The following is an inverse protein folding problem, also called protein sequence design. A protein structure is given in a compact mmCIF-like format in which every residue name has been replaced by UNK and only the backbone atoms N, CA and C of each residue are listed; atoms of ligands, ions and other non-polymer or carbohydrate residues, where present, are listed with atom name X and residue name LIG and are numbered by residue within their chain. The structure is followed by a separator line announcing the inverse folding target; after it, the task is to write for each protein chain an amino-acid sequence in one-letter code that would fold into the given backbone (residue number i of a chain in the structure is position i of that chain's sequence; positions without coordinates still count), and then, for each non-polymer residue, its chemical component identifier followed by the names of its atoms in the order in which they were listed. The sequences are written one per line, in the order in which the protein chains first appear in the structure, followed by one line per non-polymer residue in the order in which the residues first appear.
data_IF_038930936533
#
_entry.id   IF_038930936533
#
_cell.length_a   1.000
_cell.length_b   1.000
_cell.length_c   1.000
_cell.angle_alpha   90.00
_cell.angle_beta   90.00
_cell.angle_gamma   90.00
#
_symmetry.space_group_name_H-M   'P 1'
#
loop_
_entity.id
_entity.type
_entity.pdbx_description
1 polymer ?
#
# COMPACT_ATOMS: atom_id res chain seq x y z
N UNK A 1 57.81 17.15 77.68
CA UNK A 1 56.50 16.82 77.70
C UNK A 1 56.35 18.12 76.38
N UNK A 2 55.62 16.92 75.50
CA UNK A 2 55.84 18.10 73.95
C UNK A 2 54.06 18.73 73.55
N UNK A 3 54.19 19.77 73.99
CA UNK A 3 52.49 19.82 73.05
C UNK A 3 52.75 20.48 71.68
N UNK A 4 51.62 19.41 70.74
CA UNK A 4 51.27 19.11 69.94
C UNK A 4 50.55 20.18 69.46
N UNK A 5 50.38 21.20 69.04
CA UNK A 5 49.26 22.13 67.85
C UNK A 5 49.17 21.38 66.71
N UNK A 6 47.85 21.14 66.61
CA UNK A 6 46.87 21.15 65.47
C UNK A 6 46.63 21.75 64.80
N UNK A 7 46.89 21.97 63.77
CA UNK A 7 46.16 23.55 62.71
C UNK A 7 45.02 22.76 61.81
N UNK A 8 44.28 24.02 62.13
CA UNK A 8 43.07 23.34 61.66
C UNK A 8 43.28 24.03 60.27
N UNK A 9 43.18 23.43 58.85
CA UNK A 9 43.06 23.62 57.87
C UNK A 9 41.92 23.51 57.04
N UNK A 10 41.44 24.97 57.34
CA UNK A 10 40.12 25.53 56.61
C UNK A 10 40.21 25.04 55.06
N UNK A 11 39.55 24.19 54.67
CA UNK A 11 39.28 23.93 53.03
C UNK A 11 38.11 24.62 52.61
N UNK A 12 37.99 25.73 52.23
CA UNK A 12 36.96 26.61 51.22
C UNK A 12 36.41 25.90 49.67
N UNK A 13 35.90 25.10 49.62
CA UNK A 13 35.22 24.35 48.66
C UNK A 13 34.27 25.61 47.61
N UNK A 14 34.88 26.04 46.65
CA UNK A 14 34.32 26.65 45.51
C UNK A 14 33.24 25.94 45.04
N UNK A 15 31.87 25.86 45.28
CA UNK A 15 31.22 24.88 44.35
C UNK A 15 30.94 25.85 43.16
N UNK A 16 31.62 25.35 42.10
CA UNK A 16 31.67 25.79 40.51
C UNK A 16 30.74 25.24 40.44
N UNK A 17 29.11 25.29 39.88
CA UNK A 17 28.06 25.01 40.10
C UNK A 17 27.73 25.02 38.44
N UNK A 18 28.56 24.18 37.80
CA UNK A 18 28.51 23.84 36.03
C UNK A 18 26.91 23.41 35.95
N UNK A 19 26.17 25.03 35.48
CA UNK A 19 25.08 25.13 34.81
C UNK A 19 24.91 24.15 33.97
N UNK A 20 24.60 22.94 33.79
CA UNK A 20 24.41 22.06 32.32
C UNK A 20 23.08 22.89 31.34
N UNK A 21 24.05 23.51 30.67
CA UNK A 21 22.93 24.38 29.44
C UNK A 21 22.81 23.22 28.96
N UNK A 22 21.34 22.50 28.75
CA UNK A 22 21.20 21.88 27.88
C UNK A 22 21.46 22.13 26.39
N UNK A 23 22.55 21.25 26.07
CA UNK A 23 22.84 21.30 24.09
C UNK A 23 21.86 21.44 23.55
N UNK A 24 20.70 20.51 24.01
CA UNK A 24 19.75 20.36 22.77
C UNK A 24 18.73 21.45 22.37
N UNK A 25 18.73 22.74 23.00
CA UNK A 25 17.73 23.60 22.67
C UNK A 25 17.87 24.34 20.95
N UNK A 26 17.99 23.12 20.12
CA UNK A 26 17.63 23.36 18.78
C UNK A 26 17.78 22.26 17.97
N UNK A 27 17.82 21.04 18.58
CA UNK A 27 18.02 19.83 17.45
C UNK A 27 16.61 19.60 17.53
N UNK A 28 16.26 19.43 16.30
CA UNK A 28 14.77 18.76 15.83
C UNK A 28 14.73 17.31 16.49
N UNK A 29 13.18 17.09 16.69
CA UNK A 29 13.52 15.62 16.70
C UNK A 29 13.47 14.78 16.06
N UNK A 30 14.16 13.89 16.02
CA UNK A 30 14.61 12.65 15.08
C UNK A 30 12.92 12.80 14.18
N UNK A 31 12.74 12.05 14.12
CA UNK A 31 11.47 11.69 13.47
C UNK A 31 10.75 13.22 12.72
N UNK A 32 10.87 14.13 13.26
CA UNK A 32 11.03 15.32 12.37
C UNK A 32 11.83 15.99 10.92
N UNK A 33 13.65 15.33 11.38
CA UNK A 33 14.52 15.28 10.43
C UNK A 33 13.97 14.23 9.48
N UNK A 34 13.97 13.25 9.44
CA UNK A 34 13.44 12.14 8.88
C UNK A 34 11.94 12.41 7.75
N UNK A 35 10.77 13.45 8.23
CA UNK A 35 9.80 13.40 7.87
C UNK A 35 10.68 14.63 6.79
N UNK A 36 11.43 15.58 7.24
CA UNK A 36 11.72 16.63 6.09
C UNK A 36 12.76 15.75 4.94
N UNK A 37 13.13 15.19 5.29
CA UNK A 37 14.16 14.02 4.22
C UNK A 37 12.98 13.45 3.29
N UNK A 38 11.92 12.99 4.03
CA UNK A 38 10.84 12.69 2.72
C UNK A 38 9.91 13.41 2.42
N UNK A 39 9.99 14.67 3.06
CA UNK A 39 9.28 16.00 1.91
C UNK A 39 9.96 15.94 0.83
N UNK A 40 11.34 15.85 0.71
CA UNK A 40 12.06 16.40 -0.17
C UNK A 40 12.18 15.73 -1.63
N UNK A 41 11.73 14.15 -0.98
CA UNK A 41 11.80 13.23 -2.41
C UNK A 41 10.37 13.70 -3.03
N UNK A 42 10.58 12.93 -4.32
CA UNK A 42 9.55 12.77 -5.72
C UNK A 42 8.66 11.35 -4.75
N UNK A 43 6.96 12.14 -4.72
CA UNK A 43 6.27 11.07 -4.58
C UNK A 43 5.25 10.70 -6.11
N UNK A 44 4.97 9.13 -6.36
CA UNK A 44 4.25 9.02 -7.19
C UNK A 44 2.71 8.50 -6.29
N UNK A 45 1.70 8.77 -7.19
CA UNK A 45 0.07 8.45 -6.87
C UNK A 45 -0.17 7.11 -7.43
N UNK A 46 -0.13 5.84 -6.54
CA UNK A 46 -0.12 4.45 -7.54
C UNK A 46 -1.74 4.15 -7.21
N UNK A 47 -2.55 5.56 -7.51
CA UNK A 47 -3.99 4.91 -7.06
C UNK A 47 -4.68 5.58 -8.39
N UNK A 48 -5.86 5.33 -8.90
CA UNK A 48 -6.94 5.57 -9.92
C UNK A 48 -7.74 6.19 -9.03
N UNK A 49 -7.96 7.00 -10.16
CA UNK A 49 -9.67 7.94 -9.76
C UNK A 49 -11.05 7.01 -10.24
N UNK A 50 -11.84 6.77 -9.02
CA UNK A 50 -12.75 6.08 -9.48
C UNK A 50 -14.41 7.16 -9.18
N UNK A 51 -14.84 6.62 -10.06
CA UNK A 51 -16.14 7.12 -10.43
C UNK A 51 -17.14 5.88 -11.14
N UNK A 52 -18.39 6.46 -11.10
CA UNK A 52 -19.45 5.35 -11.57
C UNK A 52 -18.71 4.88 -12.59
N UNK A 53 -19.01 3.42 -13.27
CA UNK A 53 -18.89 2.84 -14.64
C UNK A 53 -17.37 2.33 -14.38
N UNK A 54 -16.69 2.30 -13.51
CA UNK A 54 -15.13 1.44 -13.54
C UNK A 54 -15.00 0.14 -14.09
N UNK A 55 -13.70 -0.29 -14.61
CA UNK A 55 -13.59 -1.33 -14.26
C UNK A 55 -13.59 -1.99 -12.81
N UNK A 56 -14.35 -3.40 -12.73
CA UNK A 56 -15.17 -3.99 -11.59
C UNK A 56 -15.22 -5.03 -11.84
N UNK A 57 -15.51 -6.06 -11.10
CA UNK A 57 -16.03 -7.37 -10.65
C UNK A 57 -17.29 -7.54 -11.42
N UNK A 58 -18.07 -7.74 -11.95
CA UNK A 58 -19.27 -7.66 -12.48
C UNK A 58 -20.46 -8.21 -11.62
N UNK A 59 -20.27 -8.77 -10.81
CA UNK A 59 -20.93 -9.13 -9.76
C UNK A 59 -21.32 -8.10 -8.78
N UNK A 60 -20.88 -6.93 -8.85
CA UNK A 60 -20.83 -5.82 -7.96
C UNK A 60 -21.66 -4.92 -8.77
N UNK A 61 -22.23 -4.01 -7.61
CA UNK A 61 -23.42 -2.99 -8.36
C UNK A 61 -22.25 -1.78 -8.62
N UNK A 62 -22.74 -1.21 -9.76
CA UNK A 62 -22.10 0.37 -9.60
C UNK A 62 -22.08 1.46 -8.42
N UNK A 63 -20.93 2.12 -8.86
CA UNK A 63 -20.82 3.30 -7.91
C UNK A 63 -22.52 4.16 -8.06
N UNK A 64 -22.98 4.72 -6.81
CA UNK A 64 -23.78 5.68 -6.95
C UNK A 64 -23.44 7.27 -6.13
N UNK A 65 -23.64 8.44 -6.88
CA UNK A 65 -23.20 9.74 -5.83
C UNK A 65 -24.84 10.11 -5.97
N UNK A 66 -24.86 11.02 -4.76
CA UNK A 66 -26.02 12.20 -4.06
C UNK A 66 -25.18 12.84 -3.68
N UNK A 67 -25.63 14.17 -4.38
CA UNK A 67 -25.36 15.17 -3.49
C UNK A 67 -26.65 15.51 -2.28
N UNK A 68 -25.78 15.69 -1.32
CA UNK A 68 -26.96 15.67 -0.03
C UNK A 68 -26.68 17.45 0.47
N UNK A 69 -25.78 18.23 0.45
CA UNK A 69 -25.99 19.68 0.57
C UNK A 69 -24.71 20.13 -0.65
N UNK A 70 -25.44 21.50 -0.80
CA UNK A 70 -24.57 22.26 -1.90
C UNK A 70 -24.17 23.65 -1.29
N UNK A 71 -23.35 24.21 -1.48
CA UNK A 71 -22.85 25.55 -0.48
C UNK A 71 -23.95 26.51 -0.50
N UNK A 72 -25.27 26.99 -1.19
CA UNK A 72 -25.63 27.68 -0.70
C UNK A 72 -27.29 27.15 -0.20
N UNK A 73 -26.99 25.51 0.24
CA UNK A 73 -28.30 24.34 1.09
C UNK A 73 -27.87 24.72 2.46
N UNK A 74 -28.08 25.33 3.18
CA UNK A 74 -27.99 24.99 4.83
C UNK A 74 -29.50 24.29 5.04
N UNK A 75 -29.65 23.23 6.12
CA UNK A 75 -30.86 22.81 6.73
C UNK A 75 -31.46 23.79 7.82
N UNK A 76 -30.45 24.32 8.36
CA UNK A 76 -30.28 25.51 9.58
C UNK A 76 -30.86 26.86 9.03
N UNK A 77 -30.59 27.21 8.10
CA UNK A 77 -30.44 28.26 7.03
C UNK A 77 -29.47 29.51 7.86
N UNK A 78 -28.74 29.08 8.27
CA UNK A 78 -27.79 29.92 9.30
C UNK A 78 -26.12 29.94 8.40
N UNK A 79 -25.99 30.94 8.45
CA UNK A 79 -24.20 30.91 7.39
C UNK A 79 -23.98 30.25 6.06
N UNK A 80 -22.81 30.03 5.85
CA UNK A 80 -22.72 29.84 4.34
C UNK A 80 -22.85 28.43 4.57
N UNK A 81 -23.52 27.64 3.31
CA UNK A 81 -23.45 26.36 2.92
C UNK A 81 -22.51 25.51 2.81
N UNK A 82 -22.19 24.08 2.47
CA UNK A 82 -21.38 23.46 2.36
C UNK A 82 -21.38 22.25 1.40
N UNK A 83 -20.31 21.70 0.81
CA UNK A 83 -20.53 20.62 -0.10
C UNK A 83 -20.48 19.52 0.62
N UNK A 84 -21.27 18.50 0.41
CA UNK A 84 -21.30 16.94 1.11
C UNK A 84 -22.42 16.22 -0.30
N UNK A 85 -21.39 14.75 -0.35
CA UNK A 85 -21.89 13.69 -1.34
C UNK A 85 -22.41 12.45 -0.02
N UNK A 86 -22.97 11.58 -0.26
CA UNK A 86 -23.94 10.39 -0.15
C UNK A 86 -22.65 8.95 -1.42
N UNK A 87 -21.53 8.50 -1.27
CA UNK A 87 -20.93 7.74 -2.30
C UNK A 87 -22.04 6.60 -1.49
N UNK A 88 -22.03 5.21 -2.68
CA UNK A 88 -22.62 4.09 -2.26
C UNK A 88 -22.04 2.90 -3.16
N UNK A 89 -21.33 2.40 -2.88
CA UNK A 89 -20.52 1.42 -3.50
C UNK A 89 -19.88 -0.12 -2.52
N UNK A 90 -19.24 -1.02 -3.01
CA UNK A 90 -18.51 -1.96 -2.74
C UNK A 90 -17.64 -1.80 -1.98
N UNK A 91 -16.72 -2.44 -1.06
CA UNK A 91 -15.49 -2.46 -0.57
C UNK A 91 -14.17 -2.10 -1.40
N UNK A 92 -14.47 -3.11 -2.29
CA UNK A 92 -13.88 -3.39 -3.38
C UNK A 92 -13.67 -2.81 -4.80
N UNK A 93 -13.66 -1.26 -4.41
CA UNK A 93 -14.39 -0.16 -5.80
C UNK A 93 -12.98 0.19 -5.82
N UNK A 94 -12.86 0.56 -7.45
CA UNK A 94 -11.16 1.17 -8.03
C UNK A 94 -10.21 0.84 -7.18
N UNK A 95 -8.60 1.73 -6.87
CA UNK A 95 -7.83 1.29 -6.18
C UNK A 95 -8.30 0.49 -4.67
N UNK A 96 -8.28 -0.73 -4.74
CA UNK A 96 -8.77 -1.47 -3.19
C UNK A 96 -7.81 -1.94 -2.40
N UNK A 97 -8.09 -2.48 -1.06
CA UNK A 97 -7.25 -3.53 -0.37
C UNK A 97 -8.53 -4.37 -0.32
N UNK A 98 -7.65 -5.64 -0.38
CA UNK A 98 -7.98 -7.02 0.39
C UNK A 98 -7.78 -7.74 1.74
N UNK A 99 -8.40 -7.48 2.89
CA UNK A 99 -8.13 -8.12 4.03
C UNK A 99 -7.84 -9.49 3.91
N UNK A 100 -7.46 -10.61 4.52
CA UNK A 100 -7.67 -11.90 4.75
C UNK A 100 -9.34 -12.24 4.89
N UNK A 101 -10.36 -11.49 5.54
CA UNK A 101 -12.03 -11.84 5.44
C UNK A 101 -12.37 -11.72 4.30
N UNK A 102 -12.04 -11.20 3.38
CA UNK A 102 -12.41 -11.26 2.03
C UNK A 102 -12.07 -12.27 1.91
N UNK A 103 -11.58 -13.10 1.19
CA UNK A 103 -12.12 -14.62 0.92
C UNK A 103 -12.30 -15.87 1.99
N UNK A 104 -12.18 -15.54 3.39
CA UNK A 104 -11.11 -16.47 4.48
C UNK A 104 -11.98 -16.40 5.89
N UNK A 105 -13.34 -16.52 6.05
CA UNK A 105 -13.69 -16.43 7.20
C UNK A 105 -13.19 -17.01 8.36
N UNK A 106 -13.54 -15.99 9.50
CA UNK A 106 -12.54 -15.66 10.55
C UNK A 106 -11.14 -15.36 10.81
N UNK A 107 -10.40 -14.66 9.37
CA UNK A 107 -9.26 -14.50 9.13
C UNK A 107 -9.35 -12.70 9.26
N UNK A 108 -8.43 -11.62 9.49
CA UNK A 108 -8.27 -10.50 10.04
C UNK A 108 -8.99 -9.55 9.03
N UNK A 109 -9.88 -8.80 9.44
CA UNK A 109 -10.63 -7.61 8.88
C UNK A 109 -10.03 -6.57 8.53
N UNK A 110 -10.08 -5.87 7.50
CA UNK A 110 -9.81 -4.50 7.08
C UNK A 110 -8.98 -3.50 8.60
N UNK A 111 -9.87 -3.65 9.42
CA UNK A 111 -10.00 -2.20 11.10
C UNK A 111 -8.85 -3.52 11.40
N UNK A 112 -8.53 -4.76 11.81
CA UNK A 112 -7.25 -5.65 12.20
C UNK A 112 -6.18 -5.35 11.47
N UNK A 113 -5.77 -4.67 10.70
CA UNK A 113 -4.47 -4.75 10.12
C UNK A 113 -3.67 -3.89 10.48
N UNK A 114 -2.30 -4.11 10.80
CA UNK A 114 -1.57 -3.15 12.17
C UNK A 114 -1.22 -1.90 10.91
N UNK A 115 -1.37 -0.31 11.66
CA UNK A 115 -0.50 0.50 10.62
C UNK A 115 0.58 0.15 10.49
N UNK A 116 1.76 -0.36 10.96
CA UNK A 116 3.08 -0.93 10.63
C UNK A 116 3.47 -1.44 8.87
N UNK A 117 1.76 -2.23 9.06
CA UNK A 117 1.72 -2.94 7.32
C UNK A 117 1.75 -1.71 6.53
N UNK A 118 1.44 -0.75 6.34
CA UNK A 118 1.11 0.02 5.60
C UNK A 118 1.95 1.01 5.27
N UNK A 119 3.21 1.08 5.98
CA UNK A 119 4.97 1.78 5.33
C UNK A 119 5.69 0.66 5.11
N UNK A 120 5.64 0.34 3.61
CA UNK A 120 6.62 -0.69 3.53
C UNK A 120 7.90 -0.52 2.46
N UNK A 121 9.00 -1.50 2.53
CA UNK A 121 9.91 -0.91 1.36
C UNK A 121 9.21 -1.68 0.18
N UNK A 122 9.30 -0.84 -1.14
CA UNK A 122 8.32 -1.25 -2.14
C UNK A 122 9.38 -1.90 -3.32
N UNK A 123 8.89 -2.98 -3.52
CA UNK A 123 9.92 -3.78 -4.66
C UNK A 123 8.77 -3.67 -6.05
N UNK A 124 9.18 -3.15 -6.72
CA UNK A 124 8.24 -3.31 -8.41
C UNK A 124 9.31 -4.41 -9.14
N UNK A 125 8.00 -5.86 -9.46
CA UNK A 125 8.65 -6.48 -10.71
C UNK A 125 7.84 -6.05 -11.89
N UNK A 126 8.91 -5.83 -12.45
CA UNK A 126 8.88 -5.15 -14.01
C UNK A 126 8.39 -6.07 -15.18
N UNK A 127 7.65 -6.19 -15.43
CA UNK A 127 7.22 -7.81 -16.64
C UNK A 127 5.88 -7.11 -17.82
N UNK A 128 5.96 -5.75 -17.93
CA UNK A 128 5.30 -5.11 -18.84
C UNK A 128 5.45 -5.60 -20.65
N UNK A 129 6.57 -5.88 -20.55
CA UNK A 129 7.04 -6.41 -22.57
C UNK A 129 6.03 -7.66 -22.06
N UNK A 130 6.45 -8.58 -21.34
CA UNK A 130 6.06 -9.93 -21.20
C UNK A 130 4.49 -9.85 -21.53
N UNK A 131 3.93 -8.74 -20.88
CA UNK A 131 2.86 -9.03 -20.64
C UNK A 131 2.33 -8.33 -22.12
N UNK A 132 3.18 -7.14 -22.41
CA UNK A 132 2.62 -6.55 -23.87
C UNK A 132 2.70 -7.64 -25.25
N UNK A 133 3.50 -8.71 -25.10
CA UNK A 133 3.46 -10.03 -25.90
C UNK A 133 2.90 -10.97 -25.46
N UNK A 134 2.06 -11.24 -24.46
CA UNK A 134 0.89 -12.20 -23.79
C UNK A 134 0.15 -11.80 -22.82
N UNK A 135 -0.98 -11.61 -22.97
CA UNK A 135 -2.10 -11.18 -22.00
C UNK A 135 -2.22 -11.73 -20.90
N UNK A 136 -1.87 -13.13 -21.06
CA UNK A 136 -1.95 -14.24 -20.40
C UNK A 136 -0.80 -14.92 -19.78
N UNK A 137 0.14 -13.65 -19.63
CA UNK A 137 1.22 -13.97 -18.38
C UNK A 137 0.67 -13.80 -17.55
N UNK A 138 1.71 -14.96 -16.66
CA UNK A 138 1.81 -14.90 -14.71
C UNK A 138 2.99 -14.93 -14.94
N UNK A 139 3.26 -13.85 -13.40
CA UNK A 139 4.37 -13.50 -13.01
C UNK A 139 5.21 -15.02 -12.89
N UNK A 140 6.25 -15.50 -13.04
CA UNK A 140 6.87 -16.82 -12.24
C UNK A 140 7.63 -16.75 -11.70
N UNK A 141 8.55 -17.75 -10.88
CA UNK A 141 9.16 -17.73 -9.87
C UNK A 141 10.59 -17.47 -10.25
N UNK A 142 10.96 -18.09 -11.54
CA UNK A 142 12.22 -17.65 -12.20
C UNK A 142 12.42 -16.11 -12.44
N UNK A 143 11.10 -15.09 -12.77
CA UNK A 143 11.21 -13.67 -13.21
C UNK A 143 11.74 -12.69 -11.61
N UNK A 144 11.20 -13.88 -10.37
CA UNK A 144 11.11 -12.91 -9.31
C UNK A 144 12.47 -13.13 -8.71
N UNK A 145 13.29 -14.63 -8.89
CA UNK A 145 14.48 -14.85 -8.59
C UNK A 145 15.54 -13.76 -9.95
N UNK A 146 15.11 -14.00 -11.12
CA UNK A 146 15.66 -12.86 -11.68
C UNK A 146 15.75 -11.35 -11.06
N UNK A 147 14.91 -10.77 -10.63
CA UNK A 147 14.57 -9.55 -10.16
C UNK A 147 15.74 -9.39 -8.70
N UNK A 148 15.92 -10.43 -8.00
CA UNK A 148 16.89 -10.56 -6.47
C UNK A 148 18.53 -11.09 -7.43
N UNK A 149 18.70 -11.23 -8.73
CA UNK A 149 19.90 -11.41 -9.15
C UNK A 149 20.43 -9.96 -9.58
N UNK A 150 19.25 -9.24 -10.06
CA UNK A 150 19.52 -7.75 -10.34
C UNK A 150 19.81 -6.89 -9.23
N UNK A 151 18.88 -7.13 -7.86
CA UNK A 151 18.60 -6.18 -7.58
C UNK A 151 18.96 -6.28 -5.60
N UNK A 152 19.43 -7.50 -5.80
CA UNK A 152 19.42 -8.69 -4.11
C UNK A 152 18.02 -8.46 -3.63
N UNK A 153 18.29 -9.73 -2.49
CA UNK A 153 17.23 -9.98 -1.87
C UNK A 153 15.96 -9.06 -1.73
N UNK A 154 14.95 -9.50 -2.02
CA UNK A 154 13.68 -8.84 -1.61
C UNK A 154 13.66 -8.56 0.04
N UNK A 155 13.80 -7.72 0.49
CA UNK A 155 13.22 -7.37 1.96
C UNK A 155 12.02 -8.32 2.75
N UNK A 156 12.58 -8.28 3.76
CA UNK A 156 11.36 -9.26 4.51
C UNK A 156 10.67 -8.09 5.06
N UNK A 157 9.23 -8.21 5.15
CA UNK A 157 7.97 -6.98 5.29
C UNK A 157 7.85 -6.43 4.34
N UNK A 158 8.51 -6.43 2.62
CA UNK A 158 7.89 -5.89 1.49
C UNK A 158 6.38 -5.61 1.49
N UNK A 159 6.86 -4.66 0.55
CA UNK A 159 5.19 -4.94 -0.37
C UNK A 159 6.40 -4.95 -2.10
N UNK A 160 5.52 -5.88 -2.39
CA UNK A 160 5.46 -6.82 -3.51
C UNK A 160 4.63 -6.20 -5.08
N UNK A 161 4.54 -4.74 -5.82
CA UNK A 161 4.09 -4.70 -6.92
C UNK A 161 4.34 -5.60 -8.29
N UNK A 162 3.63 -6.02 -8.57
CA UNK A 162 3.77 -6.76 -10.58
C UNK A 162 3.01 -5.26 -11.38
N UNK A 163 4.49 -4.68 -11.65
CA UNK A 163 4.18 -4.07 -13.08
C UNK A 163 3.92 -4.35 -14.39
N UNK A 164 2.63 -4.07 -14.89
CA UNK A 164 2.41 -4.82 -16.36
C UNK A 164 1.80 -4.15 -17.38
N UNK A 165 1.58 -2.63 -17.13
CA UNK A 165 1.30 -1.38 -17.67
C UNK A 165 -0.13 -1.94 -18.07
N UNK A 166 -0.81 -2.52 -17.76
CA UNK A 166 -2.46 -2.95 -17.51
C UNK A 166 -3.25 -1.87 -17.23
N UNK A 167 -2.78 -1.27 -15.89
CA UNK A 167 -3.25 0.25 -16.08
C UNK A 167 -3.65 1.44 -16.93
N UNK A 168 -2.70 1.55 -18.16
CA UNK A 168 -2.83 2.10 -19.03
C UNK A 168 -4.40 2.22 -19.54
N UNK A 169 -4.74 1.14 -19.48
CA UNK A 169 -6.15 0.94 -20.14
C UNK A 169 -7.79 1.49 -19.44
N UNK A 170 -7.13 1.91 -18.11
CA UNK A 170 -8.12 2.74 -17.11
C UNK A 170 -8.61 3.75 -17.77
N UNK A 171 -10.17 4.54 -17.67
CA UNK A 171 -10.97 3.48 -17.11
C UNK A 171 -11.89 2.82 -17.72
N UNK A 172 -11.23 2.22 -19.17
CA UNK A 172 -12.23 1.22 -20.00
C UNK A 172 -12.44 -0.22 -19.58
N UNK A 173 -13.64 -0.46 -18.93
CA UNK A 173 -13.93 -2.01 -17.83
C UNK A 173 -13.50 -3.01 -19.30
N UNK A 174 -14.06 -3.00 -20.66
CA UNK A 174 -14.20 -3.61 -21.78
C UNK A 174 -12.39 -3.89 -22.12
N UNK A 175 -11.92 -2.92 -22.18
CA UNK A 175 -10.20 -2.91 -22.90
C UNK A 175 -9.42 -3.65 -21.48
N UNK A 176 -10.06 -3.23 -19.65
CA UNK A 176 -9.18 -3.81 -18.77
C UNK A 176 -9.87 -5.66 -19.06
N UNK A 177 -11.09 -6.09 -18.75
CA UNK A 177 -11.52 -7.55 -18.99
C UNK A 177 -10.76 -8.04 -20.15
N UNK A 178 -10.20 -7.23 -21.66
CA UNK A 178 -9.38 -7.60 -22.48
C UNK A 178 -10.28 -9.15 -23.75
N UNK A 179 -11.90 -9.62 -23.21
CA UNK A 179 -12.51 -10.85 -23.91
C UNK A 179 -12.25 -10.93 -24.61
N UNK A 180 -12.32 -12.07 -25.64
CA UNK A 180 -12.47 -12.92 -26.58
C UNK A 180 -13.75 -12.79 -27.09
N UNK A 181 -13.66 -13.57 -28.39
CA UNK A 181 -14.78 -13.81 -28.79
C UNK A 181 -16.17 -14.81 -28.14
N UNK A 182 -15.50 -15.53 -27.19
CA UNK A 182 -15.85 -16.66 -26.61
C UNK A 182 -16.50 -15.74 -25.36
N UNK A 183 -15.67 -14.39 -25.10
CA UNK A 183 -15.99 -14.33 -23.76
C UNK A 183 -14.97 -14.93 -22.55
N UNK A 184 -13.96 -14.95 -23.16
CA UNK A 184 -12.70 -15.44 -22.06
C UNK A 184 -11.96 -14.50 -21.77
N UNK A 185 -11.52 -13.78 -20.79
CA UNK A 185 -11.16 -12.68 -20.52
C UNK A 185 -9.55 -13.11 -20.32
N UNK A 186 -8.65 -11.98 -20.86
CA UNK A 186 -6.95 -12.35 -21.10
C UNK A 186 -6.49 -10.97 -20.34
N UNK A 187 -6.11 -11.20 -18.98
CA UNK A 187 -4.80 -10.09 -18.90
C UNK A 187 -4.39 -10.75 -17.94
N UNK A 188 -2.68 -10.52 -17.00
CA UNK A 188 -1.85 -11.29 -16.26
C UNK A 188 -2.34 -11.30 -14.97
N UNK A 189 -1.38 -12.65 -14.81
CA UNK A 189 -1.65 -12.70 -13.24
C UNK A 189 -0.40 -13.05 -12.68
N UNK A 190 -0.84 -13.66 -11.08
CA UNK A 190 0.51 -14.19 -10.97
C UNK A 190 1.03 -15.90 -11.06
N UNK A 191 1.69 -16.26 -10.18
CA UNK A 191 1.57 -17.70 -10.36
C UNK A 191 2.02 -18.18 -8.90
N UNK A 192 1.44 -19.53 -8.50
CA UNK A 192 0.94 -20.00 -7.31
C UNK A 192 2.63 -20.15 -6.66
N UNK A 193 3.53 -20.47 -7.48
CA UNK A 193 5.34 -20.44 -7.15
C UNK A 193 5.84 -19.45 -6.98
N UNK A 194 5.39 -18.32 -7.35
CA UNK A 194 6.11 -16.90 -7.04
C UNK A 194 5.60 -16.50 -5.69
N UNK A 195 4.30 -16.48 -5.55
CA UNK A 195 3.53 -16.44 -4.29
C UNK A 195 4.15 -17.28 -3.33
N UNK A 196 3.92 -17.89 -3.42
CA UNK A 196 4.50 -19.20 -2.60
C UNK A 196 6.21 -18.67 -1.56
N UNK A 197 6.78 -18.51 -2.63
CA UNK A 197 8.44 -18.19 -2.58
C UNK A 197 8.08 -16.38 -1.91
N UNK A 198 7.60 -15.51 -2.61
CA UNK A 198 6.86 -14.35 -1.94
C UNK A 198 6.65 -14.17 -0.26
N UNK A 199 5.66 -14.86 0.24
CA UNK A 199 4.95 -14.94 1.29
C UNK A 199 5.80 -16.15 2.01
N UNK A 200 6.74 -17.14 1.82
CA UNK A 200 6.77 -18.35 2.25
C UNK A 200 7.85 -17.95 2.49
N UNK A 201 8.72 -18.34 1.88
CA UNK A 201 10.51 -17.30 1.94
C UNK A 201 10.97 -16.26 2.16
N UNK A 202 10.48 -14.83 1.30
CA UNK A 202 11.16 -14.09 1.42
C UNK A 202 9.94 -13.30 2.88
N UNK A 203 8.86 -14.16 3.12
CA UNK A 203 8.04 -13.35 4.22
C UNK A 203 8.22 -11.70 4.03
N UNK A 204 7.27 -11.40 2.44
CA UNK A 204 6.53 -10.02 2.40
C UNK A 204 5.53 -9.51 3.08
N UNK A 205 5.44 -8.75 3.69
CA UNK A 205 3.80 -8.20 3.88
C UNK A 205 2.39 -8.26 3.18
N UNK A 206 2.75 -7.94 2.30
CA UNK A 206 1.82 -7.44 1.49
C UNK A 206 2.03 -7.51 -0.38
N UNK A 207 1.52 -7.68 -1.56
CA UNK A 207 1.52 -7.86 -3.25
C UNK A 207 0.50 -6.96 -3.38
N UNK A 208 0.40 -6.21 -4.85
CA UNK A 208 -0.28 -5.82 -5.57
C UNK A 208 0.14 -5.80 -6.95
N UNK A 209 -0.73 -5.37 -7.82
CA UNK A 209 -0.72 -5.32 -9.34
C UNK A 209 -1.74 -4.52 -10.10
N UNK A 210 -1.93 -4.25 -11.36
CA UNK A 210 -2.35 -3.23 -12.35
C UNK A 210 -3.74 -3.71 -12.57
N UNK A 211 -4.41 -5.22 -12.64
CA UNK A 211 -5.39 -5.84 -13.05
C UNK A 211 -6.13 -6.00 -11.64
N UNK A 212 -7.92 -6.19 -12.24
CA UNK A 212 -8.53 -6.30 -11.44
C UNK A 212 -9.00 -7.71 -10.40
N UNK A 213 -7.65 -8.41 -10.74
CA UNK A 213 -7.87 -9.81 -10.04
C UNK A 213 -6.36 -10.44 -10.20
N UNK A 214 -6.00 -11.19 -8.47
CA UNK A 214 -4.70 -11.97 -8.64
C UNK A 214 -4.34 -12.78 -9.80
N UNK A 215 -5.61 -13.51 -10.11
CA UNK A 215 -5.86 -14.74 -10.88
C UNK A 215 -5.63 -14.51 -12.25
N UNK A 216 -5.06 -15.36 -13.46
CA UNK A 216 -5.22 -14.68 -14.58
C UNK A 216 -6.40 -14.69 -15.31
N UNK A 217 -6.66 -13.71 -16.26
CA UNK A 217 -7.93 -13.35 -16.74
C UNK A 217 -8.67 -14.89 -17.65
N UNK A 218 -7.79 -16.10 -18.05
CA UNK A 218 -8.48 -17.30 -18.15
C UNK A 218 -8.42 -17.99 -16.87
N UNK A 219 -8.03 -17.82 -15.81
CA UNK A 219 -8.53 -18.37 -14.25
C UNK A 219 -9.75 -18.00 -13.94
N UNK A 220 -10.05 -16.45 -13.89
CA UNK A 220 -11.42 -16.06 -13.45
C UNK A 220 -12.42 -15.91 -14.06
N UNK A 221 -12.46 -16.48 -15.67
CA UNK A 221 -13.29 -16.66 -16.28
C UNK A 221 -14.16 -17.97 -16.32
N UNK A 222 -13.55 -18.68 -15.35
CA UNK A 222 -13.64 -19.99 -14.85
C UNK A 222 -13.73 -20.41 -13.55
N UNK A 223 -14.07 -18.94 -12.97
CA UNK A 223 -14.49 -18.68 -11.23
C UNK A 223 -13.52 -19.80 -10.65
N UNK A 224 -11.96 -19.17 -11.23
CA UNK A 224 -11.33 -19.83 -10.19
C UNK A 224 -10.21 -18.76 -9.90
N UNK A 225 -10.23 -18.17 -8.72
CA UNK A 225 -9.79 -17.29 -7.23
C UNK A 225 -8.71 -18.19 -6.77
N UNK A 226 -7.78 -19.13 -6.71
CA UNK A 226 -7.30 -20.06 -5.93
C UNK A 226 -6.10 -19.12 -5.61
N UNK A 227 -5.32 -18.20 -6.47
CA UNK A 227 -4.03 -17.26 -5.80
C UNK A 227 -4.59 -16.43 -4.79
N UNK A 228 -5.79 -15.78 -5.18
CA UNK A 228 -6.44 -14.78 -4.39
C UNK A 228 -6.29 -15.33 -3.07
N UNK A 229 -7.09 -16.66 -3.49
CA UNK A 229 -7.67 -17.12 -1.81
C UNK A 229 -6.39 -17.52 -1.19
N UNK A 230 -5.11 -18.23 -1.78
CA UNK A 230 -4.04 -18.54 -1.28
C UNK A 230 -3.26 -17.06 -0.56
N UNK A 231 -3.25 -16.03 -0.62
CA UNK A 231 -3.00 -14.79 -0.63
C UNK A 231 -3.56 -14.39 0.99
N UNK A 232 -4.75 -14.48 0.80
CA UNK A 232 -5.39 -13.91 1.77
C UNK A 232 -5.88 -14.89 3.33
N UNK A 233 -5.72 -16.02 2.37
CA UNK A 233 -5.81 -17.30 3.42
C UNK A 233 -4.32 -17.55 4.05
N UNK A 234 -3.13 -17.12 3.90
CA UNK A 234 -1.58 -16.62 4.09
C UNK A 234 -2.04 -15.43 4.95
N UNK A 235 -3.15 -15.00 5.33
CA UNK A 235 -3.36 -14.07 6.46
C UNK A 235 -2.38 -12.65 6.28
N UNK A 236 -2.34 -12.19 4.92
CA UNK A 236 -1.76 -11.31 4.41
C UNK A 236 -3.09 -10.77 3.60
N UNK A 237 -2.93 -8.95 2.94
CA UNK A 237 -3.99 -8.18 2.77
C UNK A 237 -2.53 -7.84 1.34
N UNK A 238 -3.90 -7.33 -0.07
CA UNK A 238 -3.15 -7.32 -0.81
C UNK A 238 -4.13 -5.78 -1.51
N UNK A 239 -3.27 -5.57 -2.82
CA UNK A 239 -3.82 -4.11 -3.21
C UNK A 239 -4.38 -4.41 -5.07
N UNK A 240 -5.28 -4.32 -5.10
CA UNK A 240 -5.61 -4.46 -6.50
C UNK A 240 -5.72 -2.95 -7.18
N UNK A 241 -6.02 -2.89 -8.73
CA UNK A 241 -5.92 -2.16 -9.26
C UNK A 241 -5.09 -0.68 -9.00
N UNK A 242 -3.93 -1.00 -8.98
CA UNK A 242 -2.50 0.03 -8.88
C UNK A 242 -2.50 0.77 -10.35
N UNK A 243 -1.52 2.02 -10.35
CA UNK A 243 -1.72 2.45 -11.42
C UNK A 243 0.09 3.30 -11.07
N UNK A 244 0.38 3.77 -12.29
CA UNK A 244 1.70 5.00 -12.49
C UNK A 244 3.06 3.68 -12.02
N UNK A 245 2.97 2.74 -12.01
CA UNK A 245 4.31 1.39 -11.58
C UNK A 245 5.14 1.84 -12.52
N UNK A 246 5.11 2.12 -13.58
CA UNK A 246 6.41 2.37 -14.95
C UNK A 246 6.95 3.96 -14.20
N UNK A 247 6.41 4.72 -13.47
CA UNK A 247 7.15 5.64 -12.60
C UNK A 247 7.89 5.52 -11.51
N UNK A 248 8.25 4.84 -10.99
CA UNK A 248 8.66 4.01 -9.82
C UNK A 248 10.00 2.87 -10.14
N UNK A 249 11.22 3.35 -10.01
CA UNK A 249 11.87 2.18 -10.21
C UNK A 249 11.92 0.95 -9.23
N UNK A 250 12.27 -0.30 -9.90
CA UNK A 250 12.19 -1.48 -9.01
C UNK A 250 12.79 -1.91 -8.11
N UNK A 251 13.65 -1.33 -7.31
CA UNK A 251 14.30 -1.14 -5.76
C UNK A 251 14.05 0.60 -5.24
N UNK A 252 14.20 0.07 -3.82
CA UNK A 252 14.74 1.03 -3.33
C UNK A 252 13.19 2.42 -2.80
N UNK A 253 12.55 2.51 -3.28
CA UNK A 253 11.40 3.16 -2.50
C UNK A 253 10.59 2.79 -1.29
N UNK A 254 9.65 3.38 -1.17
CA UNK A 254 8.78 3.49 0.24
C UNK A 254 7.11 3.28 -0.71
N UNK A 255 6.74 2.37 -0.39
CA UNK A 255 5.33 2.65 -0.44
C UNK A 255 4.53 2.81 0.75
N UNK A 256 3.51 3.87 0.49
CA UNK A 256 2.49 3.98 1.97
C UNK A 256 1.01 3.40 1.01
N UNK A 257 0.87 2.70 1.69
CA UNK A 257 -0.45 2.27 1.94
C UNK A 257 -1.95 2.66 3.05
N UNK A 258 -2.74 3.98 2.21
CA UNK A 258 -4.21 3.86 3.05
C UNK A 258 -4.92 4.09 3.10
N UNK A 259 -6.00 3.47 4.08
CA UNK A 259 -7.14 2.87 3.69
C UNK A 259 -8.26 3.29 5.43
N UNK A 260 -9.38 3.96 4.62
CA UNK A 260 -10.32 3.74 6.03
C UNK A 260 -10.98 2.49 7.26
N UNK A 261 -11.19 2.51 8.44
CA UNK A 261 -11.25 1.12 9.34
C UNK A 261 -12.49 1.27 9.37
N UNK A 262 -13.54 0.62 8.36
CA UNK A 262 -14.62 0.16 8.89
C UNK A 262 -14.40 -1.07 9.33
N UNK A 263 -15.12 -1.10 11.03
CA UNK A 263 -15.04 -2.24 11.36
C UNK A 263 -15.48 -3.52 11.12
N UNK A 264 -14.81 -4.36 11.48
CA UNK A 264 -15.11 -5.86 10.21
C UNK A 264 -15.21 -5.53 9.04
N UNK A 265 -14.62 -4.86 7.94
CA UNK A 265 -14.74 -4.38 6.87
C UNK A 265 -13.84 -5.39 5.74
N UNK A 266 -14.56 -6.23 4.98
CA UNK A 266 -14.13 -6.82 4.17
C UNK A 266 -13.18 -6.46 2.96
N UNK A 267 -12.88 -4.57 3.00
CA UNK A 267 -12.53 -4.53 1.93
C UNK A 267 -12.60 -2.65 1.96
N UNK A 268 -11.82 -2.13 1.19
CA UNK A 268 -12.28 -0.42 0.50
C UNK A 268 -11.10 0.13 0.14
N UNK A 269 -12.05 1.11 -0.65
CA UNK A 269 -11.05 1.90 -1.66
C UNK A 269 -9.61 2.35 -0.95
N UNK A 270 -8.50 2.31 -1.13
CA UNK A 270 -7.23 2.59 -0.81
C UNK A 270 -6.53 4.02 -1.42
N UNK A 271 -6.15 4.84 -0.60
CA UNK A 271 -4.76 6.01 -1.36
C UNK A 271 -3.59 4.97 -1.16
N UNK A 272 -2.91 5.18 -2.51
CA UNK A 272 -1.58 4.02 -2.65
C UNK A 272 -0.39 4.83 -2.93
N UNK A 273 0.24 5.42 -2.66
CA UNK A 273 1.21 6.16 -3.11
C UNK A 273 3.43 6.17 -2.90
N UNK A 274 4.22 6.06 -3.65
CA UNK A 274 5.64 5.49 -3.67
C UNK A 274 6.51 7.14 -3.32
N UNK A 275 7.31 6.94 -2.31
CA UNK A 275 8.16 7.68 -2.10
C UNK A 275 9.62 7.38 -2.37
N UNK A 276 10.01 8.07 -3.70
CA UNK A 276 11.46 7.68 -4.29
C UNK A 276 12.51 7.75 -3.67
N UNK A 277 13.59 6.98 -3.99
CA UNK A 277 14.85 7.20 -3.44
C UNK A 277 15.25 8.68 -3.68
#
# INVERSE_FOLDING_TARGET
MFLRTCRLIVVIALGVTISACDANAGEQPPLWNLQKILTSKRYVDLTHDFSPGIPRWLGFPDETRKTIYWYDKRPDAQGSGFFSELFTHVGQWGTHVDPPAHFVKGLRTIDQIDPKEMVLPLVVIDVHEECASNADYTLSLERVKKWETDHGQIPVGAFVAMRTDWSKRWPDAAKMENKDAKGVAHYPGWSLSALKYLYGERKITASGHETTDTDPGIATTKDDYSLEAYILGTNHYQIELLTNLDQVPEAGAIVVVSFPKPKNGSGFPARVFAILP
#
